data_IF_335207404722
#
_entry.id   IF_335207404722
#
_cell.length_a   1.000
_cell.length_b   1.000
_cell.length_c   1.000
_cell.angle_alpha   90.00
_cell.angle_beta   90.00
_cell.angle_gamma   90.00
#
_symmetry.space_group_name_H-M   'P 1'
#
loop_
_entity.id
_entity.type
_entity.pdbx_description
1 polymer ?
#
# COMPACT_ATOMS: atom_id res chain seq x y z
N UNK A 1 4.87 -6.21 -11.49
CA UNK A 1 6.42 -6.54 -11.48
C UNK A 1 6.45 -7.19 -13.62
N UNK A 2 7.18 -6.80 -14.33
CA UNK A 2 7.07 -7.55 -15.45
C UNK A 2 8.57 -8.29 -15.64
N UNK A 3 7.65 -9.81 -15.01
CA UNK A 3 8.29 -10.93 -15.63
C UNK A 3 9.54 -11.62 -15.75
N UNK A 4 10.73 -10.49 -15.21
CA UNK A 4 12.39 -10.72 -14.90
C UNK A 4 11.93 -11.08 -13.10
N UNK A 5 12.55 -12.60 -12.86
CA UNK A 5 12.59 -13.37 -11.85
C UNK A 5 13.78 -12.85 -10.99
N UNK A 6 14.71 -12.24 -11.43
CA UNK A 6 15.54 -11.90 -10.91
C UNK A 6 15.41 -10.40 -9.91
N UNK A 7 14.34 -9.38 -10.78
CA UNK A 7 13.95 -7.90 -10.21
C UNK A 7 13.02 -8.79 -8.33
N UNK A 8 13.81 -8.21 -7.64
CA UNK A 8 12.58 -8.75 -6.53
C UNK A 8 11.86 -7.34 -6.05
N UNK A 9 10.14 -7.79 -5.43
CA UNK A 9 9.04 -6.35 -5.11
C UNK A 9 9.81 -5.69 -4.07
N UNK A 10 8.95 -4.17 -4.40
CA UNK A 10 9.52 -3.35 -3.50
C UNK A 10 11.02 -2.46 -3.49
N UNK A 11 11.81 -3.11 -4.89
CA UNK A 11 13.41 -3.10 -4.71
C UNK A 11 12.72 -1.65 -5.87
N UNK A 12 13.97 -0.94 -5.86
CA UNK A 12 14.47 0.54 -6.75
C UNK A 12 13.87 0.35 -8.39
N UNK A 13 14.14 -0.67 -8.55
CA UNK A 13 14.36 -1.43 -9.93
C UNK A 13 12.87 -1.25 -10.24
N UNK A 14 12.45 -2.03 -9.41
CA UNK A 14 10.87 -2.17 -9.56
C UNK A 14 9.87 -1.36 -9.88
N UNK A 15 10.08 0.09 -8.97
CA UNK A 15 9.75 1.22 -9.00
C UNK A 15 10.25 1.92 -10.29
N UNK A 16 10.95 2.04 -10.35
CA UNK A 16 11.65 2.84 -11.55
C UNK A 16 10.65 1.80 -12.97
N UNK A 17 10.56 0.50 -12.81
CA UNK A 17 9.88 0.50 -13.70
C UNK A 17 8.63 0.06 -13.84
N UNK A 18 7.71 0.75 -13.23
CA UNK A 18 6.40 1.13 -13.06
C UNK A 18 6.70 2.66 -13.09
N UNK A 19 7.14 3.34 -12.64
CA UNK A 19 7.47 5.21 -13.11
C UNK A 19 7.35 4.72 -14.63
N UNK A 20 8.54 4.38 -15.41
CA UNK A 20 8.72 4.35 -16.69
C UNK A 20 7.68 3.52 -17.43
N UNK A 21 6.69 2.74 -16.61
CA UNK A 21 5.44 2.51 -17.45
C UNK A 21 4.17 3.70 -17.40
N UNK A 22 4.20 4.69 -16.40
CA UNK A 22 3.29 5.62 -16.53
C UNK A 22 2.68 5.41 -15.56
N UNK A 23 2.81 4.64 -14.08
CA UNK A 23 2.34 4.68 -13.27
C UNK A 23 2.32 6.04 -12.68
N UNK A 24 0.97 6.26 -11.60
CA UNK A 24 1.03 7.79 -10.90
C UNK A 24 1.21 7.33 -9.36
N UNK A 25 1.10 6.12 -9.16
CA UNK A 25 0.58 5.50 -7.55
C UNK A 25 1.52 4.25 -8.03
N UNK A 26 2.81 3.58 -6.74
CA UNK A 26 3.03 2.84 -6.42
C UNK A 26 2.60 2.71 -4.80
N UNK A 27 2.25 0.84 -4.56
CA UNK A 27 1.86 0.76 -3.83
C UNK A 27 3.46 -0.12 -3.13
N UNK A 28 3.66 0.05 -2.34
CA UNK A 28 4.64 -0.70 -1.31
C UNK A 28 4.80 -1.04 0.29
N UNK A 29 5.39 -1.77 1.12
CA UNK A 29 5.16 -2.28 1.92
C UNK A 29 6.74 -1.72 2.77
N UNK A 30 6.35 -1.23 4.11
CA UNK A 30 7.68 -0.87 4.73
C UNK A 30 7.36 -1.90 5.87
N UNK A 31 8.89 -2.40 6.31
CA UNK A 31 9.39 -2.81 7.77
C UNK A 31 10.78 -2.19 8.13
N UNK A 32 10.89 -2.52 9.70
CA UNK A 32 11.91 -1.89 10.27
C UNK A 32 12.90 -2.85 10.41
N UNK A 33 14.35 -2.63 9.97
CA UNK A 33 15.70 -3.17 10.01
C UNK A 33 15.74 -2.97 11.83
N UNK A 34 17.10 -3.89 11.76
CA UNK A 34 17.61 -4.49 13.19
C UNK A 34 18.05 -2.61 14.27
N UNK A 35 18.72 -1.65 12.83
CA UNK A 35 19.27 -0.45 12.95
C UNK A 35 18.01 0.75 13.19
N UNK A 36 16.67 -0.09 12.75
CA UNK A 36 15.60 1.42 13.12
C UNK A 36 15.10 1.67 11.48
N UNK A 37 15.73 1.65 10.69
CA UNK A 37 15.08 1.83 9.28
C UNK A 37 14.00 1.56 9.08
N UNK A 38 13.16 2.32 8.13
CA UNK A 38 11.72 1.92 7.14
C UNK A 38 12.27 1.57 6.30
N UNK A 39 12.49 0.33 5.72
CA UNK A 39 13.13 -0.26 3.93
C UNK A 39 11.54 -0.78 3.98
N UNK A 40 11.78 -0.63 2.54
CA UNK A 40 10.43 -1.00 1.40
C UNK A 40 11.30 -2.56 1.48
N UNK A 41 9.74 -3.29 2.44
CA UNK A 41 10.23 -5.07 2.24
C UNK A 41 8.64 -5.73 2.85
N UNK A 42 8.23 -6.67 1.87
CA UNK A 42 7.15 -7.30 2.43
C UNK A 42 7.05 -7.77 3.43
N UNK A 43 7.95 -9.26 3.26
CA UNK A 43 7.69 -10.25 4.33
C UNK A 43 8.65 -10.29 5.75
N UNK A 44 7.88 -10.53 6.18
CA UNK A 44 8.54 -10.67 8.02
C UNK A 44 10.00 -11.46 8.13
N UNK A 45 10.15 -12.00 6.70
CA UNK A 45 12.01 -13.09 7.16
C UNK A 45 12.65 -12.96 5.58
N UNK A 46 13.71 -12.90 5.09
CA UNK A 46 14.28 -13.06 4.06
C UNK A 46 14.03 -14.51 3.08
N UNK A 47 13.46 -15.20 4.04
CA UNK A 47 12.99 -16.92 3.58
C UNK A 47 12.92 -17.12 1.84
N UNK A 48 11.84 -16.13 1.20
CA UNK A 48 10.72 -15.96 0.17
C UNK A 48 12.04 -15.80 -1.02
N UNK A 49 12.91 -14.53 -0.39
CA UNK A 49 13.37 -13.71 -1.78
C UNK A 49 15.02 -14.52 -1.37
N UNK A 50 15.92 -14.53 -0.64
CA UNK A 50 16.83 -14.87 -0.09
C UNK A 50 17.03 -16.34 0.08
N UNK A 51 16.20 -17.00 0.70
CA UNK A 51 16.49 -18.28 1.19
C UNK A 51 17.01 -18.53 2.86
N UNK A 52 16.94 -17.21 3.50
CA UNK A 52 17.75 -17.05 4.94
C UNK A 52 16.07 -17.05 5.84
N UNK A 53 16.23 -17.71 6.70
CA UNK A 53 15.21 -17.70 7.45
C UNK A 53 14.88 -16.32 8.86
N UNK A 54 16.18 -15.63 8.65
CA UNK A 54 16.15 -14.59 9.90
C UNK A 54 15.07 -13.50 9.27
N UNK A 55 14.14 -12.67 10.48
CA UNK A 55 13.64 -11.70 10.61
C UNK A 55 14.02 -10.88 9.91
N UNK A 56 13.74 -9.45 9.15
CA UNK A 56 13.98 -8.29 8.81
C UNK A 56 14.52 -7.35 9.76
N UNK A 57 13.81 -7.30 10.77
CA UNK A 57 14.30 -6.96 12.07
C UNK A 57 15.58 -7.34 12.81
N UNK A 58 16.35 -8.37 12.62
CA UNK A 58 17.18 -8.60 12.65
C UNK A 58 18.51 -8.33 11.99
N UNK A 59 18.52 -7.56 10.02
CA UNK A 59 19.13 -7.87 9.82
C UNK A 59 19.37 -6.09 9.82
N UNK A 60 20.58 -5.22 9.83
CA UNK A 60 20.76 -3.94 9.26
C UNK A 60 20.58 -3.63 7.82
N UNK A 61 20.04 -2.81 7.73
CA UNK A 61 20.11 -1.98 6.51
C UNK A 61 21.15 -1.90 5.43
N UNK A 62 22.74 -1.91 5.95
CA UNK A 62 23.76 -2.02 5.12
C UNK A 62 24.27 -3.36 4.67
N UNK A 63 23.49 -4.51 5.21
CA UNK A 63 23.58 -6.04 5.26
C UNK A 63 22.66 -5.90 4.46
N UNK A 64 21.21 -5.82 4.74
CA UNK A 64 20.09 -6.20 3.69
C UNK A 64 20.29 -5.16 2.19
N UNK A 65 21.35 -4.40 1.86
CA UNK A 65 21.68 -3.41 1.20
C UNK A 65 22.44 -3.97 0.27
N UNK A 66 23.64 -4.96 0.90
CA UNK A 66 24.25 -5.63 0.18
C UNK A 66 23.52 -7.06 -0.25
N UNK A 67 22.79 -7.80 0.75
CA UNK A 67 21.62 -8.69 0.04
C UNK A 67 20.90 -8.42 -1.37
N UNK A 68 20.70 -7.24 -1.32
CA UNK A 68 20.12 -6.49 -2.66
C UNK A 68 20.31 -6.47 -3.74
N UNK A 69 21.90 -5.95 -3.61
CA UNK A 69 22.85 -5.29 -4.67
C UNK A 69 22.20 -5.82 -6.15
N UNK A 70 22.20 -7.43 -6.54
CA UNK A 70 22.30 -7.81 -7.68
C UNK A 70 20.83 -8.02 -7.93
N UNK A 71 19.46 -7.68 -7.16
CA UNK A 71 18.18 -7.91 -7.18
C UNK A 71 17.00 -7.06 -7.44
N UNK A 72 17.94 -5.90 -7.81
CA UNK A 72 16.94 -4.67 -7.92
C UNK A 72 17.50 -3.14 -7.15
N UNK A 73 18.24 -3.78 -6.15
CA UNK A 73 18.70 -2.64 -5.13
C UNK A 73 17.69 -2.67 -3.88
N UNK A 74 17.61 -2.42 -2.91
CA UNK A 74 17.32 -2.08 -1.86
C UNK A 74 16.65 -0.18 -1.18
N UNK A 75 15.56 -0.11 -1.17
CA UNK A 75 15.33 1.55 -0.61
C UNK A 75 14.98 1.41 0.68
N UNK A 76 15.01 2.11 1.46
CA UNK A 76 14.35 2.75 2.70
C UNK A 76 13.32 4.01 1.91
N UNK A 77 12.44 4.08 2.85
CA UNK A 77 11.05 4.73 2.71
C UNK A 77 11.23 6.59 2.46
N UNK A 78 12.68 6.62 3.36
CA UNK A 78 13.50 7.75 2.42
C UNK A 78 13.93 8.05 1.18
N UNK A 79 14.65 7.23 0.89
CA UNK A 79 15.22 7.05 -0.23
C UNK A 79 14.40 6.96 -2.13
N UNK A 80 13.31 6.10 -1.35
CA UNK A 80 12.12 6.08 -2.13
C UNK A 80 11.68 7.31 -2.53
N UNK A 81 11.11 7.90 -1.49
CA UNK A 81 10.01 9.45 -1.38
C UNK A 81 10.83 10.25 -2.41
N UNK A 82 12.46 10.82 -2.03
CA UNK A 82 13.28 11.58 -2.86
C UNK A 82 14.01 11.42 -3.93
N UNK A 83 13.81 10.16 -4.49
CA UNK A 83 14.20 9.52 -5.84
C UNK A 83 12.98 9.35 -6.94
N UNK A 84 11.93 9.54 -6.17
CA UNK A 84 10.70 9.24 -7.52
C UNK A 84 9.74 10.24 -6.69
N UNK A 85 9.85 11.58 -6.68
CA UNK A 85 9.27 12.60 -6.55
C UNK A 85 8.07 13.25 -7.01
N UNK A 86 7.51 12.65 -8.51
CA UNK A 86 6.27 12.60 -9.07
C UNK A 86 5.61 11.93 -9.07
N UNK A 87 5.77 10.38 -7.84
CA UNK A 87 5.22 9.08 -7.61
C UNK A 87 4.17 9.44 -6.75
N UNK A 88 3.14 8.94 -6.29
CA UNK A 88 2.62 8.94 -5.14
C UNK A 88 2.55 7.57 -4.47
N UNK A 89 2.68 7.64 -3.68
CA UNK A 89 2.98 6.30 -2.70
C UNK A 89 2.08 5.79 -1.69
N UNK A 90 1.27 4.62 -1.71
CA UNK A 90 0.36 4.02 -1.10
C UNK A 90 1.25 3.26 -0.16
N UNK A 91 1.61 3.38 1.06
CA UNK A 91 2.54 2.77 1.68
C UNK A 91 2.00 1.55 3.17
N UNK A 92 1.71 0.54 2.92
CA UNK A 92 1.30 -0.35 4.17
C UNK A 92 2.84 -0.56 5.17
N UNK A 93 2.40 -0.44 6.16
CA UNK A 93 3.26 -0.19 7.51
C UNK A 93 2.95 -1.95 7.85
N UNK A 94 3.94 -2.76 7.82
CA UNK A 94 3.68 -3.72 8.28
C UNK A 94 4.50 -4.13 9.50
N UNK A 95 4.84 -3.33 10.37
CA UNK A 95 5.31 -3.35 12.05
C UNK A 95 4.95 -1.99 12.69
N UNK A 96 4.59 -2.29 14.01
CA UNK A 96 4.85 -1.06 14.63
C UNK A 96 6.16 -0.77 14.84
N UNK A 97 7.13 -1.55 14.89
CA UNK A 97 8.36 -0.88 14.75
C UNK A 97 8.93 0.18 13.55
N UNK A 98 8.44 -0.10 12.77
CA UNK A 98 9.00 0.67 11.39
C UNK A 98 7.93 2.59 11.59
N UNK A 99 7.05 2.90 12.30
CA UNK A 99 6.00 3.26 12.08
C UNK A 99 6.78 4.80 12.54
N UNK A 100 7.68 4.61 13.61
CA UNK A 100 8.33 6.31 13.70
C UNK A 100 9.17 6.68 12.44
N UNK A 101 9.81 5.62 11.69
CA UNK A 101 10.91 6.04 10.64
C UNK A 101 9.71 6.39 9.46
N UNK A 102 8.80 5.65 9.15
CA UNK A 102 7.67 5.89 8.53
C UNK A 102 7.52 7.25 8.55
N UNK A 103 6.87 7.83 9.44
CA UNK A 103 6.19 8.78 10.14
C UNK A 103 7.44 10.12 9.80
N UNK A 104 8.40 9.90 10.10
CA UNK A 104 9.69 10.93 9.60
C UNK A 104 9.97 10.89 8.31
N UNK A 105 9.75 9.88 7.32
CA UNK A 105 10.08 9.93 6.22
C UNK A 105 9.14 10.37 5.42
N UNK A 106 7.78 10.43 5.97
CA UNK A 106 6.74 10.56 5.01
C UNK A 106 6.03 12.23 5.16
N UNK A 107 6.60 13.07 6.67
CA UNK A 107 6.39 14.22 6.71
C UNK A 107 6.44 15.39 5.42
N UNK A 108 7.58 15.35 4.97
CA UNK A 108 7.98 16.23 3.67
C UNK A 108 7.20 15.61 2.76
N UNK A 109 6.60 14.63 2.49
CA UNK A 109 5.89 14.27 1.56
C UNK A 109 4.21 13.65 1.54
N UNK A 110 3.88 14.44 2.39
CA UNK A 110 2.23 13.80 3.33
C UNK A 110 1.65 13.99 2.51
N UNK A 111 1.42 14.92 1.16
CA UNK A 111 0.56 15.37 0.52
C UNK A 111 0.50 14.65 -0.79
N UNK A 112 1.19 13.64 -0.75
CA UNK A 112 1.59 12.85 -1.77
C UNK A 112 1.38 10.92 -1.64
N UNK A 113 1.32 11.07 -0.41
CA UNK A 113 1.58 9.71 0.60
C UNK A 113 0.06 9.18 1.16
N UNK A 114 -0.06 7.70 1.16
CA UNK A 114 -1.50 7.00 1.70
C UNK A 114 -0.37 6.28 2.63
N UNK A 115 -1.55 6.10 3.82
CA UNK A 115 -0.42 5.47 4.68
C UNK A 115 -1.96 4.19 4.92
N UNK A 116 -1.52 3.16 5.07
CA UNK A 116 -2.40 2.14 5.13
C UNK A 116 -1.67 0.80 6.39
N UNK A 117 -2.50 0.03 6.63
CA UNK A 117 -1.91 -1.09 7.52
C UNK A 117 -2.74 -2.28 7.54
N UNK A 118 -2.76 -3.44 7.48
CA UNK A 118 -3.59 -4.28 7.92
C UNK A 118 -3.90 -4.11 9.38
N UNK A 119 -3.23 -3.99 10.63
CA UNK A 119 -3.05 -3.49 11.66
C UNK A 119 -3.10 -1.96 12.06
N UNK A 120 -4.41 -1.66 12.01
CA UNK A 120 -4.82 0.07 12.32
C UNK A 120 -4.06 0.79 13.52
N UNK A 121 -3.27 -0.33 14.66
CA UNK A 121 -2.09 0.42 15.84
C UNK A 121 -1.11 0.62 15.22
N UNK A 122 -0.55 0.05 13.42
CA UNK A 122 0.52 0.25 13.01
C UNK A 122 0.29 1.68 12.48
N UNK A 123 -0.92 1.86 11.45
CA UNK A 123 -1.28 2.73 10.69
C UNK A 123 -1.12 4.21 11.57
N UNK A 124 -1.63 3.84 12.59
CA UNK A 124 -2.24 5.18 13.49
C UNK A 124 -0.95 5.61 14.58
N UNK A 125 -0.30 5.10 14.44
CA UNK A 125 1.40 5.01 15.28
C UNK A 125 2.32 6.20 13.82
N UNK A 126 1.72 5.63 12.56
CA UNK A 126 2.66 6.58 11.97
C UNK A 126 1.90 7.41 11.77
N UNK A 127 0.96 7.78 11.25
CA UNK A 127 -0.05 8.60 11.31
C UNK A 127 0.53 10.03 12.05
N UNK A 128 0.72 9.70 13.75
CA UNK A 128 0.95 9.86 14.65
C UNK A 128 2.18 10.92 15.02
N UNK A 129 3.22 9.80 14.10
CA UNK A 129 4.84 10.29 13.72
C UNK A 129 4.77 11.32 12.90
N UNK A 130 4.35 11.16 11.76
CA UNK A 130 4.28 11.98 10.43
C UNK A 130 3.68 13.35 11.06
N UNK A 131 2.46 13.46 12.05
CA UNK A 131 2.25 14.99 12.41
C UNK A 131 3.30 15.32 13.94
N UNK A 132 3.97 14.21 14.15
CA UNK A 132 4.96 14.71 15.02
C UNK A 132 6.11 15.52 14.44
N UNK A 133 6.45 14.68 13.59
CA UNK A 133 7.86 15.28 12.69
C UNK A 133 7.29 16.86 11.50
N UNK A 134 6.43 17.70 12.06
CA UNK A 134 5.89 18.53 11.32
C UNK A 134 5.66 18.61 10.27
N UNK A 135 4.46 17.45 9.76
CA UNK A 135 4.42 17.38 8.41
C UNK A 135 2.77 18.31 8.38
N UNK A 136 3.54 19.67 7.05
CA UNK A 136 2.46 20.48 6.70
C UNK A 136 0.80 20.05 6.30
N UNK A 137 0.83 18.68 5.76
CA UNK A 137 -0.67 17.93 5.96
C UNK A 137 -0.71 16.83 6.86
N UNK A 138 -1.80 16.32 6.62
CA UNK A 138 -1.89 14.65 7.49
C UNK A 138 -2.00 13.91 6.27
N UNK A 139 -0.91 12.67 5.54
CA UNK A 139 -1.45 12.37 4.66
C UNK A 139 -2.49 11.55 4.51
N UNK A 140 -3.25 10.95 3.47
CA UNK A 140 -4.26 10.01 3.10
C UNK A 140 -3.98 8.61 3.63
N UNK A 141 -4.95 8.11 4.08
CA UNK A 141 -4.84 6.98 5.08
C UNK A 141 -6.68 6.25 4.74
N UNK A 142 -6.24 4.73 5.02
CA UNK A 142 -6.99 3.86 4.43
C UNK A 142 -7.19 2.87 5.72
N UNK A 143 -8.25 2.48 6.03
CA UNK A 143 -8.87 1.44 7.24
C UNK A 143 -8.13 0.42 7.21
N UNK A 144 -7.77 -0.62 8.26
CA UNK A 144 -7.28 -1.64 8.53
C UNK A 144 -8.31 -2.68 8.66
N UNK A 145 -8.26 -4.11 8.72
CA UNK A 145 -8.58 -5.28 8.41
C UNK A 145 -9.51 -5.25 8.73
N UNK A 146 -10.33 -5.03 10.31
CA UNK A 146 -11.17 -4.61 11.14
C UNK A 146 -12.17 -3.72 10.72
N UNK A 147 -11.63 -2.54 10.32
CA UNK A 147 -12.68 -1.38 9.65
C UNK A 147 -13.23 -2.11 8.10
N UNK A 148 -12.73 -2.47 7.67
CA UNK A 148 -13.24 -3.45 6.25
C UNK A 148 -14.28 -4.36 6.27
N UNK A 149 -13.95 -5.35 7.51
CA UNK A 149 -14.57 -6.27 8.05
C UNK A 149 -15.86 -5.61 8.41
N UNK A 150 -16.19 -4.33 9.13
CA UNK A 150 -17.30 -4.10 9.86
C UNK A 150 -17.84 -3.32 8.65
N UNK A 151 -17.61 -2.25 7.80
CA UNK A 151 -18.26 -1.85 6.56
C UNK A 151 -18.69 -3.06 6.02
N UNK A 152 -17.93 -4.66 5.72
CA UNK A 152 -18.64 -5.11 4.62
C UNK A 152 -19.62 -5.42 5.57
N UNK A 153 -19.93 -5.72 7.16
CA UNK A 153 -21.32 -6.20 7.74
C UNK A 153 -22.22 -5.12 7.60
N UNK A 154 -21.86 -3.74 8.09
CA UNK A 154 -22.67 -2.67 7.71
C UNK A 154 -23.29 -2.19 6.78
N UNK A 155 -22.53 -2.32 5.46
CA UNK A 155 -22.98 -2.44 4.24
C UNK A 155 -23.95 -2.79 3.59
N UNK A 156 -23.81 -4.84 4.40
CA UNK A 156 -25.05 -5.40 3.88
C UNK A 156 -26.05 -5.74 4.49
N UNK A 157 -26.20 -5.20 6.04
CA UNK A 157 -27.21 -4.72 6.73
C UNK A 157 -28.02 -3.12 6.11
N UNK A 158 -27.19 -2.85 5.41
CA UNK A 158 -28.01 -1.12 4.87
C UNK A 158 -27.60 -0.17 6.16
N UNK A 159 -26.62 -0.26 7.15
CA UNK A 159 -26.63 0.86 8.27
C UNK A 159 -25.69 2.06 7.99
N UNK A 160 -26.59 2.64 7.26
CA UNK A 160 -25.80 4.09 6.36
C UNK A 160 -24.87 4.76 7.85
N UNK A 161 -25.60 4.79 9.04
CA UNK A 161 -24.96 5.48 9.63
C UNK A 161 -23.83 5.19 10.63
N UNK A 162 -24.06 3.56 10.60
CA UNK A 162 -22.50 2.85 11.13
C UNK A 162 -21.67 2.68 9.97
N UNK A 163 -22.03 2.62 8.85
CA UNK A 163 -21.06 3.12 7.47
C UNK A 163 -20.25 4.00 7.73
N UNK A 164 -20.97 5.28 7.84
CA UNK A 164 -20.37 6.34 7.84
C UNK A 164 -19.55 6.96 9.28
N UNK A 165 -19.69 6.34 10.40
CA UNK A 165 -19.17 6.30 11.40
C UNK A 165 -17.83 5.41 10.92
N UNK A 166 -17.63 4.12 10.22
CA UNK A 166 -16.71 3.40 10.39
C UNK A 166 -15.74 4.29 9.35
N UNK A 167 -16.18 4.84 8.64
CA UNK A 167 -15.45 5.54 7.58
C UNK A 167 -15.15 7.17 7.92
N UNK A 168 -15.11 7.17 9.06
CA UNK A 168 -14.87 8.16 9.63
C UNK A 168 -13.11 8.76 9.46
N UNK A 169 -12.64 10.08 9.31
CA UNK A 169 -11.42 10.38 8.66
C UNK A 169 -10.42 8.88 7.66
N UNK A 170 -10.80 8.06 7.07
CA UNK A 170 -10.33 7.56 5.76
C UNK A 170 -10.65 8.39 4.53
N UNK A 171 -10.09 8.07 3.81
CA UNK A 171 -9.95 8.81 2.47
C UNK A 171 -9.89 7.41 1.22
N UNK A 172 -9.56 6.46 1.88
CA UNK A 172 -9.45 5.11 0.96
C UNK A 172 -9.81 3.40 1.89
N UNK A 173 -10.38 2.82 0.99
CA UNK A 173 -10.53 1.39 1.80
C UNK A 173 -9.73 0.22 0.88
N UNK A 174 -9.13 -0.59 1.07
CA UNK A 174 -7.85 -1.07 0.08
C UNK A 174 -8.86 -2.76 0.48
N UNK A 175 -8.98 -3.56 -0.73
CA UNK A 175 -9.63 -5.12 0.08
C UNK A 175 -9.52 -5.32 -1.03
N UNK A 176 -9.64 -6.56 -0.83
CA UNK A 176 -9.33 -7.80 -2.13
C UNK A 176 -11.13 -7.86 -2.29
N UNK A 177 -10.90 -8.53 -4.07
CA UNK A 177 -12.20 -8.54 -4.73
C UNK A 177 -12.81 -9.70 -3.75
N UNK A 178 -12.25 -10.73 -2.84
CA UNK A 178 -12.46 -12.11 -2.48
C UNK A 178 -11.94 -12.40 -1.43
N UNK A 179 -12.77 -12.72 -0.75
CA UNK A 179 -12.09 -13.61 1.22
C UNK A 179 -12.17 -14.65 1.44
N UNK A 180 -11.78 -15.57 0.30
CA UNK A 180 -12.00 -16.91 0.32
C UNK A 180 -13.24 -17.59 -0.73
N UNK A 181 -14.44 -17.58 -0.15
CA UNK A 181 -15.56 -17.73 -0.64
C UNK A 181 -16.66 -16.71 -0.87
N UNK A 182 -16.38 -15.62 -0.02
CA UNK A 182 -17.03 -14.30 0.70
C UNK A 182 -16.21 -13.04 -0.71
N UNK A 183 -17.19 -12.78 -1.15
CA UNK A 183 -17.35 -11.54 -2.20
C UNK A 183 -16.88 -10.00 -1.34
N UNK A 184 -15.45 -9.49 -1.14
CA UNK A 184 -15.49 -8.40 -0.12
C UNK A 184 -16.33 -6.74 -1.14
N UNK A 185 -15.87 -7.15 -2.15
CA UNK A 185 -16.29 -6.15 -3.25
C UNK A 185 -17.81 -6.13 -3.68
N UNK A 186 -18.19 -5.53 -3.22
CA UNK A 186 -20.28 -5.28 -3.43
C UNK A 186 -20.70 -4.27 -4.01
N UNK A 187 -21.64 -3.98 -4.22
CA UNK A 187 -22.62 -2.57 -5.27
C UNK A 187 -22.74 -1.66 -3.66
N UNK A 188 -23.16 -2.67 -2.44
CA UNK A 188 -23.92 -2.09 -1.59
C UNK A 188 -22.41 -1.59 -0.18
N UNK A 189 -21.16 -2.45 -0.52
CA UNK A 189 -20.10 -1.98 -0.32
C UNK A 189 -19.26 -0.30 -0.70
N UNK A 190 -19.34 -0.67 -1.83
CA UNK A 190 -19.08 0.33 -2.90
C UNK A 190 -20.40 1.89 -2.66
N UNK A 191 -21.10 1.49 -2.89
CA UNK A 191 -21.98 3.28 -2.40
C UNK A 191 -21.46 3.61 -1.16
N UNK A 192 -21.36 2.82 -0.31
CA UNK A 192 -21.56 3.06 1.33
C UNK A 192 -19.97 3.56 1.32
N UNK A 193 -18.83 3.90 0.57
CA UNK A 193 -17.75 3.76 0.59
C UNK A 193 -17.88 5.51 -0.21
N UNK A 194 -18.56 5.87 -1.18
CA UNK A 194 -18.86 6.97 -1.96
C UNK A 194 -19.80 7.61 -1.86
N UNK A 195 -20.64 7.40 -0.94
CA UNK A 195 -21.71 8.06 -0.22
C UNK A 195 -20.64 8.85 1.24
N UNK A 196 -19.73 8.13 1.94
CA UNK A 196 -18.98 8.79 2.67
C UNK A 196 -17.76 9.91 1.71
N UNK A 197 -17.36 10.02 0.54
CA UNK A 197 -16.49 10.86 0.03
C UNK A 197 -14.45 9.55 -0.01
N UNK A 198 -15.19 8.07 -0.10
CA UNK A 198 -14.22 7.19 0.18
C UNK A 198 -13.73 6.48 -1.00
N UNK A 199 -12.61 6.15 -1.10
CA UNK A 199 -12.02 6.11 -2.34
C UNK A 199 -12.09 4.13 -2.08
N UNK A 200 -12.65 3.27 -3.60
CA UNK A 200 -12.23 1.82 -3.24
C UNK A 200 -11.66 1.09 -3.86
N UNK A 201 -10.10 0.70 -3.62
CA UNK A 201 -8.93 -0.02 -4.34
C UNK A 201 -9.02 -1.54 -4.31
N UNK A 202 -8.90 -2.27 -5.10
CA UNK A 202 -8.73 -3.02 -5.15
C UNK A 202 -7.60 -4.53 -5.46
N UNK A 203 -6.99 -5.15 -4.79
CA UNK A 203 -5.75 -5.44 -4.98
C UNK A 203 -5.99 -7.48 -4.80
N UNK A 204 -4.88 -8.21 -4.99
CA UNK A 204 -3.98 -8.04 -6.33
C UNK A 204 -4.55 -8.47 -7.73
N UNK A 205 -4.75 -7.69 -8.98
CA UNK A 205 -5.35 -7.39 -9.88
C UNK A 205 -4.34 -7.76 -11.02
N UNK A 206 -4.57 -8.82 -11.75
CA UNK A 206 -3.19 -8.87 -12.97
C UNK A 206 -3.65 -9.06 -14.31
N UNK A 207 -5.54 -9.72 -13.85
CA UNK A 207 -5.74 -9.46 -15.77
C UNK A 207 -6.48 -8.77 -15.74
N UNK A 208 -6.48 -8.29 -17.32
CA UNK A 208 -6.96 -7.25 -18.27
C UNK A 208 -8.68 -6.89 -17.88
N UNK A 209 -9.30 -8.15 -18.02
CA UNK A 209 -10.57 -8.41 -18.46
C UNK A 209 -11.24 -7.63 -16.89
N UNK A 210 -10.50 -8.31 -16.15
CA UNK A 210 -10.65 -8.53 -14.46
C UNK A 210 -11.05 -6.95 -13.90
N UNK A 211 -9.87 -6.13 -14.49
CA UNK A 211 -9.27 -5.00 -14.12
C UNK A 211 -10.91 -3.72 -14.42
N UNK A 212 -11.28 -3.99 -15.85
CA UNK A 212 -12.14 -3.18 -16.74
C UNK A 212 -13.31 -3.75 -16.01
N UNK A 213 -13.57 -4.90 -15.51
CA UNK A 213 -14.64 -5.49 -14.43
C UNK A 213 -14.96 -4.76 -13.44
N UNK A 214 -14.07 -4.50 -12.01
CA UNK A 214 -13.72 -3.93 -11.56
C UNK A 214 -14.37 -2.50 -11.64
N UNK A 215 -13.27 -1.83 -12.55
CA UNK A 215 -13.45 -0.63 -12.28
C UNK A 215 -14.97 0.28 -12.80
N UNK A 216 -15.49 -0.85 -13.33
CA UNK A 216 -16.87 -0.36 -13.94
C UNK A 216 -17.96 -0.85 -12.87
N UNK A 217 -17.68 -1.63 -11.79
CA UNK A 217 -18.11 -2.09 -10.60
C UNK A 217 -17.98 -0.82 -9.64
N UNK A 218 -17.47 0.00 -9.84
CA UNK A 218 -17.20 1.05 -8.90
C UNK A 218 -15.73 0.90 -7.87
N UNK A 219 -14.51 0.54 -8.61
CA UNK A 219 -13.58 0.83 -7.95
C UNK A 219 -12.70 1.66 -8.40
N UNK A 220 -12.44 2.65 -7.55
CA UNK A 220 -11.44 3.80 -7.81
C UNK A 220 -10.00 3.60 -8.24
N UNK A 221 -9.61 2.64 -7.78
CA UNK A 221 -7.86 2.18 -7.76
C UNK A 221 -7.50 0.62 -7.90
N UNK A 222 -7.03 0.72 -9.21
CA UNK A 222 -6.18 -0.94 -8.93
C UNK A 222 -5.04 -1.63 -8.62
N UNK A 223 -4.67 -2.19 -7.38
CA UNK A 223 -3.09 -2.58 -6.96
C UNK A 223 -3.39 -3.95 -7.88
N UNK A 224 -2.00 -3.88 -8.73
CA UNK A 224 -1.22 -4.79 -9.81
C UNK A 224 0.19 -4.81 -9.62
N UNK A 225 0.67 -5.92 -9.98
CA UNK A 225 1.78 -6.15 -10.15
C UNK A 225 2.34 -6.53 -11.94
N UNK A 226 1.43 -5.68 -12.78
CA UNK A 226 1.65 -5.47 -13.94
C UNK A 226 1.04 -4.25 -14.57
N UNK A 227 2.05 -3.41 -13.52
CA UNK A 227 1.34 -1.44 -14.44
C UNK A 227 1.45 -1.46 -15.50
N UNK A 228 2.75 -2.17 -16.21
CA UNK A 228 2.51 -1.63 -17.94
C UNK A 228 1.11 -2.41 -18.42
N UNK A 229 0.24 -3.27 -18.02
CA UNK A 229 -1.03 -4.09 -18.33
C UNK A 229 -2.10 -2.90 -17.77
N UNK A 230 -1.92 -2.91 -16.78
CA UNK A 230 -3.51 -1.87 -16.08
C UNK A 230 -3.51 -0.41 -16.70
N UNK A 231 -1.99 0.26 -17.19
CA UNK A 231 -2.27 1.20 -17.55
C UNK A 231 -2.76 1.46 -18.89
N UNK A 232 -2.34 0.49 -20.26
CA UNK A 232 -2.69 0.33 -21.24
C UNK A 232 -3.96 -0.11 -21.13
N UNK A 233 -4.53 -0.72 -20.02
CA UNK A 233 -5.81 -1.29 -20.41
C UNK A 233 -7.16 -0.55 -19.87
N UNK A 234 -6.85 0.79 -18.99
CA UNK A 234 -7.95 1.62 -18.05
C UNK A 234 -7.70 2.94 -18.82
N UNK A 235 -6.55 3.04 -19.43
CA UNK A 235 -6.06 4.37 -20.20
C UNK A 235 -7.21 4.78 -21.37
N UNK A 236 -8.16 5.67 -21.64
CA UNK A 236 -8.81 5.78 -22.92
C UNK A 236 -7.85 6.21 -23.90
N UNK A 237 -8.36 5.84 -25.04
CA UNK A 237 -7.59 5.65 -26.43
C UNK A 237 -7.98 7.18 -26.72
#
# INVERSE_FOLDING_TARGET
MGGDSSVFDNSALAIAAADAAGAEYVETDCRATADGDAVLFHDETLQRLLGDPRPVAEVTTAELARLFAAHGGLLTLAEALDSFPLLRFNVDVKALAAAEDVGRAVAPHAHRVLLTSFDDRNRHAALAATVKADADVVPASSGGRNAIALLRLASALRLRGWARRILRGLDAVQIPERFGPLRVLTPSLVRAAHDAGVEVHVWTINDPERMRALVAAGADGIVTDRADLAIRTLTPR
#
